data_IF_110203961596
#
_entry.id   IF_110203961596
#
_cell.length_a   1.000
_cell.length_b   1.000
_cell.length_c   1.000
_cell.angle_alpha   90.00
_cell.angle_beta   90.00
_cell.angle_gamma   90.00
#
_symmetry.space_group_name_H-M   'P 1'
#
loop_
_entity.id
_entity.type
_entity.pdbx_description
1 polymer ?
#
# COMPACT_ATOMS: atom_id res chain seq x y z
N UNK A 1 2.91 3.01 -10.20
CA UNK A 1 3.08 2.44 -11.54
C UNK A 1 2.58 0.60 -10.61
N UNK A 2 3.59 0.32 -9.67
CA UNK A 2 2.86 -0.97 -9.14
C UNK A 2 1.65 -1.23 -7.88
N UNK A 3 0.72 -2.05 -8.04
CA UNK A 3 0.09 -2.39 -6.90
C UNK A 3 0.42 -3.51 -5.84
N UNK A 4 0.81 -3.18 -4.66
CA UNK A 4 0.92 -4.65 -4.03
C UNK A 4 2.26 -4.48 -3.52
N UNK A 5 3.06 -3.57 -3.29
CA UNK A 5 4.51 -3.18 -3.34
C UNK A 5 4.87 -3.69 -1.88
N UNK A 6 6.21 -4.54 -1.73
CA UNK A 6 6.57 -4.63 -0.34
C UNK A 6 7.30 -3.24 0.66
N UNK A 7 6.97 -3.33 1.94
CA UNK A 7 7.55 -2.85 2.63
C UNK A 7 9.28 -2.04 3.02
N UNK A 8 9.86 -1.02 2.49
CA UNK A 8 11.10 -0.70 2.55
C UNK A 8 11.64 -1.30 3.61
N UNK A 9 11.23 -1.48 5.15
CA UNK A 9 11.73 -1.97 6.27
C UNK A 9 11.74 -3.40 6.32
N UNK A 10 10.76 -4.11 5.86
CA UNK A 10 10.94 -5.59 5.46
C UNK A 10 11.82 -5.83 4.74
N UNK A 11 11.82 -5.14 3.46
CA UNK A 11 13.67 -5.60 2.39
C UNK A 11 14.49 -5.26 3.12
N UNK A 12 15.32 -4.08 3.65
CA UNK A 12 16.14 -3.96 4.44
C UNK A 12 16.43 -4.92 5.92
N UNK A 13 15.00 -5.25 6.71
CA UNK A 13 15.17 -6.07 7.59
C UNK A 13 15.52 -7.54 7.26
N UNK A 14 15.42 -8.61 5.86
CA UNK A 14 15.28 -9.33 4.90
C UNK A 14 17.06 -9.03 4.43
N UNK A 15 17.76 -8.42 3.67
CA UNK A 15 18.61 -8.36 3.60
C UNK A 15 19.88 -8.22 4.36
N UNK A 16 19.75 -7.17 5.78
CA UNK A 16 20.90 -7.38 6.86
C UNK A 16 21.15 -8.80 7.38
N UNK A 17 19.99 -9.82 7.23
CA UNK A 17 19.86 -11.30 7.78
C UNK A 17 19.83 -12.03 7.20
N UNK A 18 19.98 -12.01 5.83
CA UNK A 18 20.14 -13.16 5.07
C UNK A 18 21.68 -13.11 4.26
N UNK A 19 22.19 -14.01 4.03
CA UNK A 19 23.40 -14.41 3.44
C UNK A 19 23.10 -14.49 1.68
N UNK A 20 23.86 -13.42 1.04
CA UNK A 20 23.02 -13.44 -0.55
C UNK A 20 24.62 -14.57 -1.46
N UNK A 21 24.21 -15.53 -1.89
CA UNK A 21 25.22 -15.97 -3.17
C UNK A 21 26.01 -14.56 -3.79
N UNK A 22 26.35 -14.41 -4.67
CA UNK A 22 27.30 -13.93 -5.83
C UNK A 22 25.76 -13.41 -6.85
N UNK A 23 25.77 -14.83 -7.02
CA UNK A 23 24.07 -14.19 -8.38
C UNK A 23 22.59 -14.73 -7.09
N UNK A 24 22.07 -13.39 -8.03
CA UNK A 24 20.68 -13.65 -7.00
C UNK A 24 19.57 -13.56 -7.89
N UNK A 25 19.09 -14.94 -7.67
CA UNK A 25 17.44 -14.79 -9.01
C UNK A 25 15.92 -14.56 -7.88
N UNK A 26 15.00 -14.05 -8.62
CA UNK A 26 14.31 -12.71 -8.13
C UNK A 26 13.09 -13.80 -8.49
N UNK A 27 12.10 -14.22 -8.15
CA UNK A 27 11.32 -14.86 -8.70
C UNK A 27 9.76 -13.35 -8.66
N UNK A 28 9.17 -13.36 -9.26
CA UNK A 28 8.34 -12.58 -8.72
C UNK A 28 7.97 -10.96 -8.24
N UNK A 29 9.24 -10.11 -9.42
CA UNK A 29 9.96 -9.52 -9.10
C UNK A 29 8.64 -8.04 -8.98
N UNK A 30 7.21 -8.03 -9.53
CA UNK A 30 6.64 -6.93 -9.33
C UNK A 30 6.86 -5.78 -9.76
N UNK A 31 7.20 -5.07 -8.93
CA UNK A 31 7.67 -3.42 -8.81
C UNK A 31 9.58 -3.61 -8.30
N UNK A 32 9.97 -4.62 -8.59
CA UNK A 32 11.70 -4.37 -8.62
C UNK A 32 12.41 -4.04 -7.69
N UNK A 33 10.99 -4.02 -6.46
CA UNK A 33 11.90 -3.17 -5.11
C UNK A 33 13.33 -3.83 -4.28
N UNK A 34 13.00 -5.13 -4.07
CA UNK A 34 14.64 -6.13 -4.02
C UNK A 34 15.53 -5.94 -4.40
N UNK A 35 15.40 -5.83 -6.03
CA UNK A 35 16.66 -5.89 -6.93
C UNK A 35 16.87 -4.84 -6.76
N UNK A 36 16.44 -3.63 -6.42
CA UNK A 36 16.85 -2.23 -6.75
C UNK A 36 17.55 -1.94 -4.35
N UNK A 37 16.96 -2.46 -3.90
CA UNK A 37 17.39 -2.84 -2.61
C UNK A 37 18.56 -3.71 -2.73
N UNK A 38 19.17 -5.04 -3.42
CA UNK A 38 20.36 -5.23 -3.85
C UNK A 38 21.64 -4.60 -4.57
N UNK A 39 21.31 -3.96 -4.95
CA UNK A 39 22.12 -3.17 -6.33
C UNK A 39 22.08 -1.73 -5.27
N UNK A 40 21.30 -1.23 -4.75
CA UNK A 40 21.79 0.17 -3.80
C UNK A 40 22.78 -0.87 -2.50
N UNK A 41 22.32 -2.00 -1.85
CA UNK A 41 23.58 -2.28 -0.81
C UNK A 41 24.54 -2.83 -1.11
N UNK A 42 24.74 -4.02 -1.90
CA UNK A 42 25.59 -4.48 -2.51
C UNK A 42 25.48 -5.03 -3.72
N UNK A 43 26.10 -3.66 -4.42
CA UNK A 43 26.08 -3.45 -5.85
C UNK A 43 27.06 -4.46 -6.83
N UNK A 44 27.72 -5.08 -6.03
CA UNK A 44 28.28 -6.33 -6.48
C UNK A 44 28.01 -7.84 -6.89
N UNK A 45 26.80 -7.83 -6.41
CA UNK A 45 25.69 -9.20 -6.63
C UNK A 45 25.24 -8.59 -7.84
N UNK A 46 25.14 -9.81 -8.72
CA UNK A 46 23.97 -9.93 -9.89
C UNK A 46 22.77 -9.99 -9.49
N UNK A 47 22.37 -9.69 -10.01
CA UNK A 47 21.01 -9.91 -9.93
C UNK A 47 19.85 -9.94 -11.21
N UNK A 48 19.15 -11.31 -11.13
CA UNK A 48 18.33 -11.65 -12.39
C UNK A 48 16.98 -11.11 -12.18
N UNK A 49 16.43 -10.77 -12.81
CA UNK A 49 14.23 -10.37 -12.66
C UNK A 49 13.75 -11.77 -13.10
N UNK A 50 12.52 -11.92 -12.86
CA UNK A 50 11.45 -12.68 -13.58
C UNK A 50 10.07 -11.94 -12.87
N UNK A 51 8.70 -11.83 -13.81
CA UNK A 51 8.04 -11.77 -14.06
C UNK A 51 7.29 -12.17 -15.10
N UNK A 52 5.67 -12.64 -14.85
CA UNK A 52 4.86 -12.54 -16.26
C UNK A 52 4.24 -11.07 -16.48
N UNK A 53 3.68 -10.06 -15.87
CA UNK A 53 2.78 -9.13 -16.19
C UNK A 53 3.57 -8.45 -17.20
N UNK A 54 2.37 -7.73 -17.53
CA UNK A 54 3.40 -6.81 -18.97
C UNK A 54 3.73 -5.45 -18.53
N UNK A 55 3.21 -5.38 -17.56
CA UNK A 55 3.93 -3.97 -16.89
C UNK A 55 5.33 -4.59 -16.52
N UNK A 56 5.37 -5.40 -15.66
CA UNK A 56 6.70 -5.75 -14.99
C UNK A 56 7.87 -6.92 -16.08
N UNK A 57 7.27 -6.64 -17.30
CA UNK A 57 8.06 -7.93 -18.14
C UNK A 57 8.89 -6.37 -19.29
N UNK A 58 7.91 -5.30 -19.42
CA UNK A 58 8.42 -4.25 -19.67
C UNK A 58 9.20 -3.20 -19.37
N UNK A 59 9.47 -2.83 -18.31
CA UNK A 59 10.12 -2.87 -17.13
C UNK A 59 11.91 -3.51 -16.93
N UNK A 60 10.94 -4.68 -16.87
CA UNK A 60 12.52 -5.69 -16.67
C UNK A 60 13.28 -5.94 -17.92
N UNK A 61 12.57 -6.00 -19.21
CA UNK A 61 13.10 -5.45 -20.36
C UNK A 61 13.80 -4.23 -20.48
N UNK A 62 13.51 -3.17 -19.78
CA UNK A 62 14.06 -1.44 -19.91
C UNK A 62 15.13 -1.95 -18.95
N UNK A 63 15.13 -2.18 -17.93
CA UNK A 63 16.19 -2.51 -17.05
C UNK A 63 17.24 -3.55 -17.53
N UNK A 64 16.83 -4.11 -18.21
CA UNK A 64 18.17 -5.18 -19.35
C UNK A 64 18.75 -4.70 -20.40
N UNK A 65 17.91 -3.07 -21.13
CA UNK A 65 18.39 -1.99 -22.33
C UNK A 65 17.45 -3.29 -23.51
N UNK A 66 16.57 -4.05 -22.79
CA UNK A 66 15.84 -4.74 -23.97
C UNK A 66 14.33 -3.78 -24.34
N UNK A 67 13.74 -4.24 -25.63
CA UNK A 67 12.79 -3.35 -25.98
C UNK A 67 11.36 -4.28 -25.79
N UNK A 68 10.27 -4.60 -25.21
CA UNK A 68 9.15 -4.80 -25.41
C UNK A 68 7.94 -4.29 -26.49
N UNK A 69 8.19 -5.07 -27.38
CA UNK A 69 7.08 -4.48 -28.19
C UNK A 69 5.68 -4.99 -28.22
N UNK A 70 4.60 -4.07 -28.60
CA UNK A 70 3.08 -3.90 -28.12
C UNK A 70 2.16 -3.15 -28.92
N UNK A 71 1.17 -4.12 -29.20
CA UNK A 71 0.27 -3.33 -29.82
C UNK A 71 -1.37 -2.89 -29.46
N UNK A 72 -1.39 -1.89 -29.05
CA UNK A 72 -2.75 -1.34 -28.07
C UNK A 72 -4.19 -1.27 -28.96
N UNK A 73 -4.84 -2.35 -28.40
CA UNK A 73 -6.38 -2.55 -29.39
C UNK A 73 -7.50 -2.08 -28.42
N UNK A 74 -8.55 -1.64 -29.20
CA UNK A 74 -9.88 -1.22 -28.44
C UNK A 74 -9.64 -0.30 -28.06
N UNK A 75 -10.17 -0.38 -26.62
CA UNK A 75 -10.31 1.23 -25.39
C UNK A 75 -8.53 2.08 -25.61
N UNK A 76 -7.93 1.08 -25.69
CA UNK A 76 -6.69 1.65 -25.18
C UNK A 76 -5.80 1.92 -26.68
N UNK A 77 -6.25 1.51 -27.92
CA UNK A 77 -5.65 1.85 -29.44
C UNK A 77 -4.82 3.03 -29.55
N UNK A 78 -5.42 4.61 -29.02
CA UNK A 78 -5.16 5.72 -29.10
C UNK A 78 -3.64 5.87 -28.48
N UNK A 79 -3.28 5.01 -27.58
CA UNK A 79 -1.90 5.23 -26.76
C UNK A 79 -1.12 4.24 -28.01
N UNK A 80 -0.88 3.55 -28.78
CA UNK A 80 -0.51 3.46 -30.54
C UNK A 80 0.20 4.60 -30.89
N UNK A 81 0.11 5.90 -30.88
CA UNK A 81 0.47 6.99 -31.61
C UNK A 81 2.00 7.57 -30.23
N UNK A 82 2.09 6.69 -29.21
CA UNK A 82 2.84 7.12 -28.07
C UNK A 82 4.09 6.32 -27.73
N UNK A 83 3.59 5.41 -29.29
CA UNK A 83 4.97 4.67 -29.16
C UNK A 83 6.13 5.19 -29.82
N UNK A 84 7.41 4.40 -29.07
CA UNK A 84 8.50 4.74 -30.12
C UNK A 84 9.87 4.16 -29.14
N UNK A 85 10.79 5.10 -28.61
CA UNK A 85 11.88 4.46 -27.79
C UNK A 85 11.58 3.31 -26.98
N UNK A 86 12.68 2.61 -26.26
CA UNK A 86 12.25 1.69 -24.99
C UNK A 86 11.46 2.49 -23.89
N UNK A 87 11.84 3.59 -23.23
CA UNK A 87 11.18 3.95 -22.29
C UNK A 87 10.06 4.60 -23.24
N UNK A 88 9.77 5.29 -23.88
CA UNK A 88 8.60 5.61 -24.64
C UNK A 88 7.32 4.83 -24.33
N UNK A 89 7.70 3.32 -25.47
CA UNK A 89 7.04 2.30 -25.27
C UNK A 89 6.74 1.80 -23.41
N UNK A 90 7.28 1.67 -22.87
CA UNK A 90 7.35 0.96 -21.16
C UNK A 90 6.31 2.06 -20.75
N UNK A 91 6.53 3.74 -20.90
CA UNK A 91 5.59 4.53 -20.30
C UNK A 91 4.44 4.63 -21.14
N UNK A 92 4.29 4.42 -22.16
CA UNK A 92 2.66 4.24 -22.76
C UNK A 92 1.95 3.15 -22.32
N UNK A 93 3.08 1.74 -21.75
CA UNK A 93 2.06 0.94 -21.04
C UNK A 93 1.67 1.16 -19.94
N UNK A 94 2.63 2.22 -19.20
CA UNK A 94 2.44 2.80 -17.58
C UNK A 94 1.24 3.68 -17.55
N UNK A 95 0.66 4.23 -18.80
CA UNK A 95 -0.11 5.07 -18.67
C UNK A 95 -1.56 3.69 -19.20
N UNK A 96 -1.12 2.74 -19.96
CA UNK A 96 -2.07 1.82 -20.09
C UNK A 96 -2.98 1.02 -18.15
N UNK A 97 -2.00 0.88 -17.62
CA UNK A 97 -2.34 0.98 -16.19
C UNK A 97 -3.27 1.58 -15.21
N UNK A 98 -2.84 3.08 -15.86
CA UNK A 98 -3.54 4.00 -14.81
C UNK A 98 -4.58 4.12 -15.68
N UNK A 99 -4.79 4.03 -17.10
CA UNK A 99 -6.20 4.16 -18.02
C UNK A 99 -7.27 3.17 -17.45
N UNK A 100 -6.84 1.36 -17.14
CA UNK A 100 -7.43 0.74 -16.41
C UNK A 100 -7.93 0.90 -14.88
N UNK A 101 -7.40 1.95 -14.47
CA UNK A 101 -8.48 2.06 -12.63
C UNK A 101 -9.89 3.18 -13.24
N UNK A 102 -9.60 3.05 -14.58
CA UNK A 102 -10.79 4.25 -14.53
C UNK A 102 -11.63 3.24 -16.09
N UNK A 103 -11.92 2.55 -15.98
CA UNK A 103 -12.12 1.25 -16.79
C UNK A 103 -13.63 1.28 -16.91
N UNK A 104 -14.24 1.61 -15.60
CA UNK A 104 -15.84 1.54 -14.94
C UNK A 104 -16.65 2.47 -15.85
N UNK A 105 -18.10 1.76 -15.59
CA UNK A 105 -18.67 2.60 -16.96
C UNK A 105 -20.00 3.91 -16.10
N UNK A 106 -19.56 4.14 -14.84
CA UNK A 106 -19.72 5.39 -14.21
C UNK A 106 -19.52 6.58 -14.71
N UNK A 107 -20.08 7.71 -14.52
CA UNK A 107 -19.82 9.15 -15.19
C UNK A 107 -18.67 9.50 -14.67
N UNK A 108 -18.01 9.07 -13.77
CA UNK A 108 -16.45 9.90 -13.13
C UNK A 108 -15.75 9.14 -13.90
N UNK A 109 -15.40 7.39 -13.94
CA UNK A 109 -14.75 6.64 -14.49
C UNK A 109 -14.42 6.87 -16.49
N UNK A 110 -15.68 7.24 -16.67
CA UNK A 110 -15.73 7.68 -18.43
C UNK A 110 -15.09 9.41 -18.24
N UNK A 111 -15.58 10.19 -17.89
CA UNK A 111 -14.37 11.37 -17.99
C UNK A 111 -13.34 11.42 -17.45
N UNK A 112 -13.28 10.95 -16.24
CA UNK A 112 -11.34 10.89 -16.24
C UNK A 112 -10.81 10.06 -17.64
N UNK A 113 -11.55 8.86 -18.00
CA UNK A 113 -10.65 8.51 -19.30
C UNK A 113 -10.71 8.64 -20.26
N UNK A 114 -11.72 9.71 -20.31
CA UNK A 114 -11.80 10.45 -21.82
C UNK A 114 -10.97 11.81 -21.25
N UNK A 115 -10.57 12.47 -20.34
CA UNK A 115 -9.59 13.25 -20.13
C UNK A 115 -8.10 13.00 -20.32
N UNK A 116 -7.76 11.92 -19.82
CA UNK A 116 -6.46 11.58 -19.70
C UNK A 116 -5.96 10.62 -21.18
N UNK A 117 -6.86 10.38 -22.18
CA UNK A 117 -7.09 10.37 -23.70
C UNK A 117 -6.83 11.69 -24.49
N UNK A 118 -7.38 12.94 -24.01
CA UNK A 118 -7.07 13.66 -24.71
C UNK A 118 -6.25 14.98 -24.27
N UNK A 119 -5.38 14.53 -23.32
CA UNK A 119 -4.37 14.86 -22.94
C UNK A 119 -2.66 13.99 -22.95
N UNK A 120 -3.14 12.97 -23.80
CA UNK A 120 -2.15 11.97 -23.78
C UNK A 120 -0.83 11.77 -23.89
N UNK A 121 -0.30 13.19 -24.46
CA UNK A 121 1.12 13.50 -24.50
C UNK A 121 1.50 13.97 -23.39
N UNK A 122 0.85 14.54 -22.72
CA UNK A 122 1.06 14.84 -20.89
C UNK A 122 0.97 14.03 -20.18
N UNK A 123 0.29 13.15 -19.98
CA UNK A 123 0.38 12.05 -19.37
C UNK A 123 1.50 11.07 -19.40
N UNK A 124 1.79 10.99 -20.70
CA UNK A 124 2.74 9.69 -21.43
C UNK A 124 4.48 10.52 -21.31
N UNK A 125 4.35 12.22 -21.03
CA UNK A 125 5.09 12.65 -20.65
C UNK A 125 6.05 12.84 -19.37
N UNK A 126 4.72 12.83 -17.99
CA UNK A 126 4.69 12.79 -16.81
C UNK A 126 5.33 11.40 -16.31
N UNK A 127 4.49 10.31 -17.41
CA UNK A 127 5.12 8.99 -16.58
C UNK A 127 6.71 8.70 -17.00
N UNK A 128 6.96 9.18 -18.08
CA UNK A 128 8.70 9.15 -19.13
C UNK A 128 9.34 9.65 -17.97
N UNK A 129 9.14 10.57 -17.52
CA UNK A 129 9.78 11.28 -16.75
C UNK A 129 9.55 10.22 -15.05
N UNK A 130 8.48 9.88 -14.67
CA UNK A 130 8.77 9.07 -13.26
C UNK A 130 9.60 7.55 -13.94
N UNK A 131 9.01 7.20 -14.94
CA UNK A 131 10.20 6.24 -15.11
C UNK A 131 11.72 5.98 -15.69
N UNK A 132 12.23 6.78 -16.15
CA UNK A 132 13.84 7.21 -15.82
C UNK A 132 14.46 8.40 -14.40
N UNK A 133 13.29 8.52 -13.44
CA UNK A 133 14.03 8.67 -12.26
C UNK A 133 13.68 7.57 -11.73
N UNK A 134 12.57 6.27 -12.16
CA UNK A 134 12.79 5.32 -11.48
C UNK A 134 13.73 4.32 -11.51
N UNK A 135 14.61 3.96 -13.17
CA UNK A 135 15.29 3.36 -13.15
C UNK A 135 16.74 4.05 -13.35
N UNK A 136 17.22 5.29 -13.25
CA UNK A 136 18.43 5.70 -12.87
C UNK A 136 18.86 5.61 -12.12
N UNK A 137 20.64 5.00 -12.55
CA UNK A 137 21.32 4.38 -11.70
C UNK A 137 21.41 3.00 -11.72
N UNK A 138 20.21 2.06 -12.47
CA UNK A 138 19.97 0.95 -12.00
C UNK A 138 19.28 0.01 -12.87
N UNK A 139 20.04 -1.00 -13.55
CA UNK A 139 19.96 -2.01 -14.55
C UNK A 139 20.02 -3.32 -13.50
N UNK A 140 19.36 -4.18 -14.12
CA UNK A 140 19.79 -5.85 -14.22
C UNK A 140 20.62 -6.28 -14.88
N UNK A 141 21.26 -7.70 -14.35
CA UNK A 141 21.79 -8.45 -15.07
C UNK A 141 21.38 -9.28 -15.93
N UNK A 142 20.20 -9.73 -15.59
CA UNK A 142 19.31 -10.14 -16.96
C UNK A 142 17.61 -10.63 -16.58
N UNK A 143 16.86 -10.80 -16.82
CA UNK A 143 15.36 -10.75 -16.85
C UNK A 143 14.68 -11.96 -17.44
N UNK A 144 14.03 -12.63 -16.83
CA UNK A 144 13.11 -14.07 -17.52
C UNK A 144 11.86 -13.38 -17.29
N UNK A 145 11.19 -12.91 -18.55
CA UNK A 145 9.68 -13.18 -18.82
C UNK A 145 8.99 -14.65 -19.34
N UNK A 146 8.37 -14.81 -17.65
CA UNK A 146 7.89 -16.09 -17.65
C UNK A 146 8.08 -16.79 -16.47
N UNK A 147 7.50 -17.95 -16.41
CA UNK A 147 6.98 -18.77 -14.84
C UNK A 147 8.16 -18.45 -14.04
N UNK A 148 7.87 -18.34 -12.95
CA UNK A 148 9.59 -18.37 -11.71
C UNK A 148 9.90 -19.28 -11.33
N UNK A 149 9.07 -20.69 -12.04
CA UNK A 149 9.89 -21.85 -11.62
C UNK A 149 11.39 -21.84 -12.47
N UNK A 150 11.32 -21.03 -13.70
CA UNK A 150 12.72 -20.74 -14.15
C UNK A 150 13.77 -19.98 -13.26
N UNK A 151 13.39 -19.46 -12.39
CA UNK A 151 14.31 -18.45 -11.11
C UNK A 151 14.39 -19.61 -10.36
N UNK A 152 13.93 -20.67 -10.18
CA UNK A 152 14.04 -21.95 -8.59
C UNK A 152 15.41 -22.65 -10.01
N UNK A 153 15.45 -23.24 -11.02
CA UNK A 153 15.97 -23.72 -11.56
C UNK A 153 17.42 -22.97 -11.68
N UNK A 154 17.02 -21.76 -12.61
CA UNK A 154 18.57 -20.86 -12.25
C UNK A 154 19.15 -20.86 -11.62
N UNK A 155 18.67 -20.45 -10.15
CA UNK A 155 19.20 -20.60 -8.80
C UNK A 155 19.72 -22.05 -8.26
N UNK A 156 19.34 -22.84 -8.84
CA UNK A 156 19.60 -24.44 -8.44
C UNK A 156 20.67 -24.65 -9.36
N UNK A 157 20.99 -24.36 -10.47
CA UNK A 157 22.45 -24.98 -11.58
C UNK A 157 23.65 -23.65 -11.41
N UNK A 158 22.68 -22.51 -11.03
CA UNK A 158 24.44 -21.86 -10.75
C UNK A 158 24.63 -21.51 -9.37
N UNK A 159 24.00 -22.02 -8.53
CA UNK A 159 23.98 -21.91 -7.10
C UNK A 159 23.88 -20.89 -6.39
N UNK A 160 23.08 -20.23 -7.19
CA UNK A 160 22.66 -18.84 -6.52
C UNK A 160 21.44 -18.74 -5.27
N UNK A 161 21.35 -17.39 -4.90
CA UNK A 161 20.16 -17.15 -4.32
C UNK A 161 18.78 -17.00 -4.79
N UNK A 162 17.94 -18.07 -4.66
CA UNK A 162 16.39 -17.80 -4.88
C UNK A 162 16.02 -16.65 -4.26
N UNK A 163 15.06 -15.32 -4.17
CA UNK A 163 14.35 -14.61 -3.36
C UNK A 163 13.21 -15.06 -4.42
N UNK A 164 11.90 -15.05 -3.49
CA UNK A 164 10.65 -14.36 -4.24
C UNK A 164 9.62 -14.41 -3.07
N UNK A 165 8.51 -13.42 -3.48
CA UNK A 165 7.37 -12.70 -3.28
C UNK A 165 6.20 -13.31 -3.65
N UNK A 166 6.45 -14.97 -3.53
CA UNK A 166 5.02 -15.33 -3.99
C UNK A 166 3.53 -14.57 -4.11
N UNK A 167 2.66 -14.68 -4.76
CA UNK A 167 1.42 -13.90 -5.05
C UNK A 167 0.29 -14.65 -3.21
N UNK A 168 0.11 -14.02 -3.06
CA UNK A 168 -0.60 -14.45 -1.70
C UNK A 168 -2.33 -14.41 -1.96
N UNK A 169 -3.27 -14.39 -2.89
CA UNK A 169 -4.46 -15.25 -3.82
C UNK A 169 -3.95 -15.17 -4.76
N UNK A 170 -4.64 -16.38 -5.47
CA UNK A 170 -5.59 -17.12 -6.26
C UNK A 170 -5.92 -16.01 -7.16
N UNK A 171 -5.38 -16.01 -8.65
CA UNK A 171 -5.92 -15.32 -9.92
C UNK A 171 -5.79 -13.58 -9.76
N UNK A 172 -5.21 -13.86 -8.45
CA UNK A 172 -4.91 -12.35 -8.30
C UNK A 172 -4.43 -11.05 -9.57
N UNK A 173 -3.93 -11.46 -9.77
CA UNK A 173 -2.81 -10.70 -10.77
C UNK A 173 -3.43 -10.34 -11.93
N UNK A 174 -4.35 -11.52 -12.52
CA UNK A 174 -4.92 -11.94 -13.97
C UNK A 174 -6.12 -10.86 -13.39
N UNK A 175 -6.59 -10.85 -12.79
CA UNK A 175 -8.06 -9.85 -12.44
C UNK A 175 -7.59 -8.47 -12.31
N UNK A 176 -6.13 -8.06 -12.06
CA UNK A 176 -5.71 -6.90 -12.04
C UNK A 176 -4.98 -6.26 -13.07
N UNK A 177 -4.41 -6.85 -14.01
CA UNK A 177 -4.64 -6.67 -15.70
C UNK A 177 -5.25 -7.15 -16.30
N UNK A 178 -6.15 -7.70 -16.21
CA UNK A 178 -7.39 -8.41 -17.15
C UNK A 178 -7.57 -7.28 -18.41
N UNK A 179 -7.88 -5.88 -17.56
CA UNK A 179 -8.42 -4.46 -18.38
C UNK A 179 -7.49 -4.44 -19.71
N UNK A 180 -6.03 -4.38 -19.40
CA UNK A 180 -5.02 -4.17 -20.09
C UNK A 180 -4.29 -5.03 -21.40
N UNK A 181 -4.82 -6.75 -20.32
CA UNK A 181 -4.33 -7.57 -21.62
C UNK A 181 -5.09 -7.82 -22.35
N UNK A 182 -6.57 -7.76 -22.65
CA UNK A 182 -7.81 -7.46 -22.89
C UNK A 182 -7.29 -6.59 -24.26
N UNK A 183 -6.95 -5.30 -23.80
CA UNK A 183 -6.71 -4.59 -24.77
C UNK A 183 -4.96 -4.21 -25.15
N UNK A 184 -4.29 -4.89 -25.29
CA UNK A 184 -3.38 -5.09 -25.64
C UNK A 184 -2.21 -6.41 -26.18
N UNK A 185 -1.94 -6.66 -27.14
CA UNK A 185 -0.89 -7.57 -28.55
C UNK A 185 0.06 -7.23 -27.80
N UNK A 186 0.72 -8.41 -27.24
CA UNK A 186 2.35 -8.43 -27.05
C UNK A 186 2.62 -9.96 -27.09
N UNK A 187 4.03 -10.45 -26.91
CA UNK A 187 4.07 -11.62 -26.79
C UNK A 187 4.44 -11.95 -25.35
N UNK A 188 3.25 -12.42 -24.79
CA UNK A 188 2.45 -12.64 -23.70
C UNK A 188 3.52 -14.18 -22.94
N UNK A 189 4.39 -14.69 -22.09
CA UNK A 189 5.18 -15.33 -21.51
C UNK A 189 3.77 -16.64 -21.52
N UNK A 190 3.98 -17.86 -21.34
CA UNK A 190 3.38 -19.12 -20.91
C UNK A 190 3.81 -19.52 -19.46
N UNK A 191 2.79 -19.42 -18.25
CA UNK A 191 3.05 -19.70 -17.12
C UNK A 191 1.32 -20.10 -16.29
N UNK A 192 2.17 -21.34 -15.17
CA UNK A 192 0.74 -21.57 -14.56
C UNK A 192 0.32 -20.34 -13.56
N UNK A 193 -1.26 -20.70 -13.61
CA UNK A 193 -1.39 -19.66 -12.16
C UNK A 193 -1.11 -20.54 -10.73
N UNK A 194 0.02 -19.89 -9.73
CA UNK A 194 0.22 -20.22 -8.54
C UNK A 194 -1.15 -20.09 -7.77
N UNK A 195 -1.12 -21.39 -7.25
CA UNK A 195 -1.83 -21.74 -5.65
C UNK A 195 -0.73 -21.06 -4.19
N UNK A 196 -1.35 -20.07 -3.77
CA UNK A 196 -1.03 -19.78 -2.60
C UNK A 196 -0.70 -20.94 -1.03
N UNK A 197 -1.74 -21.50 -1.67
CA UNK A 197 -1.86 -22.99 -0.63
C UNK A 197 -0.36 -23.54 -0.70
N UNK A 198 -0.23 -23.90 -1.93
CA UNK A 198 1.23 -24.54 -1.90
C UNK A 198 2.30 -24.13 -1.43
N UNK A 199 2.73 -23.27 -1.35
CA UNK A 199 3.81 -22.57 -0.53
C UNK A 199 4.44 -23.08 0.25
N UNK A 200 3.71 -23.89 1.44
CA UNK A 200 4.26 -25.04 2.34
C UNK A 200 5.37 -26.01 1.49
N UNK A 201 4.24 -26.58 0.20
CA UNK A 201 5.47 -27.82 -0.72
C UNK A 201 6.45 -27.08 -0.93
N UNK A 202 6.54 -25.94 -1.70
CA UNK A 202 7.73 -25.19 -2.41
C UNK A 202 8.93 -24.97 -1.25
N UNK A 203 8.81 -24.62 -0.14
CA UNK A 203 9.65 -24.18 1.00
C UNK A 203 10.20 -25.62 1.59
N UNK A 204 9.46 -26.83 1.90
CA UNK A 204 9.88 -28.01 1.92
C UNK A 204 10.67 -28.37 0.84
N UNK A 205 10.67 -28.55 -0.46
CA UNK A 205 10.95 -28.36 -1.85
C UNK A 205 12.61 -27.91 -1.98
N UNK A 206 12.39 -26.67 -1.34
CA UNK A 206 13.79 -26.11 -1.43
C UNK A 206 14.93 -26.23 -0.83
N UNK A 207 14.18 -26.86 0.91
CA UNK A 207 14.83 -27.41 1.98
C UNK A 207 15.62 -28.73 1.42
N UNK A 208 14.44 -29.80 1.12
CA UNK A 208 15.00 -31.11 0.18
C UNK A 208 16.10 -30.92 -0.49
N UNK A 209 15.99 -29.94 -1.87
CA UNK A 209 17.37 -30.30 -2.36
C UNK A 209 18.51 -29.29 -2.09
N UNK A 210 18.62 -29.06 -0.78
CA UNK A 210 19.89 -27.82 0.15
C UNK A 210 20.09 -26.93 -0.87
N UNK A 211 18.93 -25.98 -1.28
CA UNK A 211 18.82 -25.09 -2.14
C UNK A 211 18.69 -23.73 -1.26
N UNK A 212 19.39 -22.92 -2.09
CA UNK A 212 19.76 -21.39 -1.04
C UNK A 212 19.12 -20.30 -1.43
N UNK A 213 17.18 -20.12 -0.70
CA UNK A 213 16.47 -19.07 -0.60
C UNK A 213 15.96 -18.34 0.45
N UNK A 214 15.39 -17.38 -0.46
CA UNK A 214 14.05 -16.68 0.98
C UNK A 214 12.83 -16.96 0.33
N UNK A 215 11.87 -17.05 0.98
CA UNK A 215 10.68 -16.91 0.43
C UNK A 215 9.75 -16.10 1.76
N UNK A 216 9.04 -15.08 0.35
CA UNK A 216 8.70 -14.21 1.48
C UNK A 216 6.97 -14.68 1.31
N UNK A 217 6.13 -14.62 2.47
CA UNK A 217 4.54 -15.22 2.14
C UNK A 217 4.09 -14.44 3.46
N UNK A 218 3.00 -13.68 3.20
CA UNK A 218 1.50 -13.83 4.66
C UNK A 218 1.22 -14.63 5.18
N UNK A 219 1.32 -15.95 4.62
CA UNK A 219 0.94 -17.41 5.33
C UNK A 219 1.91 -17.70 6.47
N UNK A 220 1.24 -18.28 7.62
CA UNK A 220 2.67 -18.42 8.69
C UNK A 220 2.52 -20.10 8.05
N UNK A 221 3.70 -20.95 8.55
CA UNK A 221 3.62 -22.10 7.65
C UNK A 221 3.50 -23.40 8.56
N UNK A 222 2.40 -23.99 8.95
CA UNK A 222 2.85 -24.94 10.30
C UNK A 222 3.74 -26.01 10.21
N UNK A 223 4.49 -26.54 9.45
CA UNK A 223 4.89 -27.61 9.59
C UNK A 223 7.13 -26.91 9.18
N UNK A 224 6.92 -25.13 8.97
CA UNK A 224 8.14 -24.72 9.20
C UNK A 224 8.13 -23.88 10.16
N UNK A 225 8.58 -23.49 10.56
CA UNK A 225 9.16 -22.02 11.52
C UNK A 225 9.93 -21.45 10.77
N UNK A 226 9.01 -19.90 10.61
CA UNK A 226 9.92 -18.78 10.00
C UNK A 226 11.18 -18.46 10.56
N UNK A 227 12.33 -17.80 9.86
CA UNK A 227 13.67 -17.05 10.23
C UNK A 227 13.19 -15.67 10.75
N UNK A 228 12.50 -14.93 10.13
CA UNK A 228 11.66 -13.61 9.97
C UNK A 228 10.04 -13.71 10.22
N UNK A 229 10.16 -12.66 11.14
CA UNK A 229 8.29 -11.84 10.82
C UNK A 229 8.79 -10.29 10.96
N UNK A 230 7.85 -9.86 10.16
CA UNK A 230 7.57 -8.37 10.12
C UNK A 230 6.24 -8.29 10.10
N UNK A 231 6.16 -7.38 11.68
CA UNK A 231 4.48 -7.09 12.06
C UNK A 231 4.39 -5.62 11.61
N UNK A 232 3.52 -5.32 10.49
CA UNK A 232 3.52 -4.17 9.97
C UNK A 232 1.85 -3.69 10.77
N UNK A 233 1.58 -2.22 10.08
CA UNK A 233 0.16 -2.13 10.27
C UNK A 233 -1.04 -3.41 9.25
N UNK A 234 -0.51 -4.63 8.64
CA UNK A 234 -1.02 -4.77 8.02
C UNK A 234 -0.98 -6.50 8.75
N UNK A 235 -1.99 -7.93 8.12
CA UNK A 235 -1.55 -8.97 8.25
C UNK A 235 -0.11 -9.21 8.39
N UNK A 236 0.81 -9.54 9.49
CA UNK A 236 1.90 -10.64 9.22
C UNK A 236 2.69 -10.81 8.43
N UNK A 237 3.90 -10.73 8.01
CA UNK A 237 4.73 -11.27 6.69
C UNK A 237 5.56 -11.94 7.44
N UNK A 238 5.68 -12.82 6.76
CA UNK A 238 7.08 -14.06 7.37
C UNK A 238 7.77 -14.37 6.44
N UNK A 239 9.20 -14.94 6.97
CA UNK A 239 10.29 -15.24 5.92
C UNK A 239 10.60 -16.56 6.27
N UNK A 240 10.66 -17.80 5.29
CA UNK A 240 11.46 -18.53 4.96
C UNK A 240 12.63 -18.85 4.81
N UNK A 241 13.88 -19.13 4.80
CA UNK A 241 14.64 -19.24 4.11
C UNK A 241 15.74 -20.21 4.74
N UNK A 242 16.86 -20.78 4.03
CA UNK A 242 17.87 -21.81 4.85
C UNK A 242 18.73 -21.57 5.69
N UNK A 243 19.38 -20.02 5.27
CA UNK A 243 20.61 -18.89 5.52
C UNK A 243 20.26 -17.82 5.63
N UNK A 244 19.84 -17.49 7.35
CA UNK A 244 18.91 -16.93 7.60
C UNK A 244 18.82 -16.20 9.17
N UNK A 245 19.34 -15.29 9.94
CA UNK A 245 19.77 -15.12 11.38
C UNK A 245 18.29 -14.66 11.36
N UNK A 246 17.84 -15.48 12.40
CA UNK A 246 16.00 -14.62 13.24
C UNK A 246 15.78 -13.35 13.22
N UNK A 247 14.68 -13.15 13.23
CA UNK A 247 14.28 -11.81 13.47
C UNK A 247 13.27 -11.09 13.71
N UNK A 248 12.72 -10.62 14.64
CA UNK A 248 11.34 -9.99 14.55
C UNK A 248 11.27 -8.29 14.38
N UNK A 249 10.94 -7.64 13.50
CA UNK A 249 10.55 -6.30 13.37
C UNK A 249 9.26 -6.04 13.96
N UNK A 250 8.78 -5.66 14.36
CA UNK A 250 7.30 -5.27 15.23
C UNK A 250 7.20 -3.41 15.00
N UNK A 251 6.03 -2.97 13.91
CA UNK A 251 6.02 -1.47 13.87
C UNK A 251 5.02 -0.77 14.86
N UNK A 252 5.80 -0.73 16.23
CA UNK A 252 5.07 -0.04 17.10
C UNK A 252 4.82 1.36 16.92
N UNK A 253 3.05 1.98 17.18
CA UNK A 253 2.71 3.50 16.99
C UNK A 253 3.46 4.29 17.68
N UNK A 254 4.37 5.21 17.56
CA UNK A 254 4.41 6.29 18.23
C UNK A 254 3.36 6.47 19.61
N UNK A 255 3.47 6.53 20.82
CA UNK A 255 2.02 6.76 21.46
C UNK A 255 3.05 7.73 22.80
N UNK A 256 2.22 9.11 23.08
CA UNK A 256 2.98 10.12 24.26
C UNK A 256 2.03 10.62 24.79
N UNK A 257 2.04 9.63 26.29
CA UNK A 257 1.00 10.12 27.23
C UNK A 257 1.14 11.74 28.06
N UNK A 258 0.06 12.15 28.33
CA UNK A 258 -0.19 13.97 28.67
C UNK A 258 -0.88 14.28 29.77
N UNK A 259 -0.68 14.88 30.70
CA UNK A 259 -1.31 14.93 31.63
C UNK A 259 -3.23 15.51 31.34
N UNK A 260 -3.92 15.24 32.00
CA UNK A 260 -5.68 15.42 31.62
C UNK A 260 -6.26 15.37 32.61
N UNK A 261 -7.61 15.48 32.77
CA UNK A 261 -8.79 14.90 33.72
C UNK A 261 -9.90 14.43 33.25
N UNK A 262 -10.09 13.67 33.49
CA UNK A 262 -11.37 13.28 32.54
C UNK A 262 -12.97 14.12 33.21
N UNK A 263 -13.21 14.34 32.41
CA UNK A 263 -14.40 15.08 32.99
C UNK A 263 -15.68 13.83 33.71
N UNK A 264 -16.11 14.95 34.32
CA UNK A 264 -17.48 14.13 35.60
C UNK A 264 -18.56 15.10 34.97
N UNK A 265 -19.53 14.16 34.10
CA UNK A 265 -20.76 14.42 33.65
C UNK A 265 -21.42 14.87 34.54
N UNK A 266 -21.50 14.65 35.57
CA UNK A 266 -22.43 15.60 36.51
C UNK A 266 -22.31 16.70 37.11
N UNK A 267 -20.78 17.08 36.66
CA UNK A 267 -20.23 18.71 37.04
C UNK A 267 -20.87 19.35 35.84
N UNK A 268 -21.18 18.94 34.54
CA UNK A 268 -21.29 19.69 33.40
C UNK A 268 -22.19 20.69 33.71
N UNK A 269 -22.35 22.16 33.43
CA UNK A 269 -23.63 23.04 33.79
C UNK A 269 -23.88 23.63 32.27
N UNK A 270 -24.86 24.42 32.48
CA UNK A 270 -25.54 25.34 31.04
C UNK A 270 -24.50 25.91 30.51
N UNK A 271 -23.62 26.84 31.76
CA UNK A 271 -22.38 27.86 31.38
C UNK A 271 -21.20 27.18 31.66
N UNK A 272 -20.76 25.47 31.37
CA UNK A 272 -19.71 25.28 31.06
C UNK A 272 -18.96 25.56 29.83
N UNK A 273 -17.68 25.89 29.52
CA UNK A 273 -17.33 26.29 28.97
C UNK A 273 -16.68 25.62 27.89
N UNK A 274 -16.49 25.27 26.39
CA UNK A 274 -16.11 24.18 25.75
C UNK A 274 -14.79 24.72 24.74
N UNK A 275 -13.55 23.84 25.05
CA UNK A 275 -12.04 23.86 24.21
C UNK A 275 -11.99 23.01 23.58
N UNK A 276 -11.87 22.83 21.89
CA UNK A 276 -11.25 22.23 21.16
C UNK A 276 -9.71 22.89 21.00
N UNK A 277 -8.65 22.03 21.10
CA UNK A 277 -7.80 22.42 21.07
C UNK A 277 -6.31 20.95 20.12
N UNK A 278 -6.08 21.50 19.28
CA UNK A 278 -5.58 20.11 18.24
C UNK A 278 -4.13 19.17 19.42
N UNK A 279 -4.12 18.12 18.73
CA UNK A 279 -3.10 17.05 19.70
C UNK A 279 -2.22 16.78 18.79
N UNK A 280 -1.21 16.13 19.06
CA UNK A 280 -0.26 15.47 18.22
C UNK A 280 -1.01 14.07 17.93
N UNK A 281 -0.40 13.69 17.10
CA UNK A 281 -0.59 12.36 17.08
C UNK A 281 0.18 11.23 17.81
N UNK A 282 0.93 11.44 18.56
CA UNK A 282 1.16 11.01 19.79
C UNK A 282 0.07 10.97 20.54
N UNK A 283 -0.02 11.96 21.71
CA UNK A 283 -1.10 12.04 22.47
C UNK A 283 -2.49 12.05 21.99
N UNK A 284 -2.87 11.70 20.87
CA UNK A 284 -4.19 11.29 20.05
C UNK A 284 -4.10 9.74 20.38
N UNK A 285 -2.87 9.07 19.84
CA UNK A 285 -3.04 7.24 19.90
C UNK A 285 -2.79 7.45 21.67
N UNK A 286 -2.43 7.91 22.41
CA UNK A 286 -2.04 7.31 23.70
C UNK A 286 -3.52 7.82 24.14
N UNK A 287 -4.54 8.52 23.67
CA UNK A 287 -5.96 8.47 23.85
C UNK A 287 -6.83 7.30 23.31
N UNK A 288 -6.81 6.98 22.20
CA UNK A 288 -7.22 5.68 21.81
C UNK A 288 -6.59 4.28 22.11
N UNK A 289 -5.58 4.53 22.80
CA UNK A 289 -4.82 2.76 23.31
C UNK A 289 -5.75 2.80 24.92
N UNK A 290 -6.42 3.80 25.17
CA UNK A 290 -6.67 3.91 26.50
C UNK A 290 -8.60 3.88 26.35
N UNK A 291 -9.42 4.87 25.27
CA UNK A 291 -10.64 4.57 25.03
C UNK A 291 -11.12 3.82 24.36
N UNK A 292 -10.49 3.36 23.15
CA UNK A 292 -10.92 2.85 22.34
C UNK A 292 -11.07 1.12 22.74
N UNK A 293 -11.35 0.41 21.82
CA UNK A 293 -11.71 -1.23 22.18
C UNK A 293 -10.31 -1.77 21.61
N UNK A 294 -9.57 -2.32 22.75
CA UNK A 294 -8.23 -3.80 22.35
C UNK A 294 -8.49 -4.11 20.57
N UNK A 295 -7.68 -4.40 19.83
CA UNK A 295 -7.63 -5.25 18.68
C UNK A 295 -8.14 -4.10 17.55
N UNK A 296 -8.44 -2.68 17.88
CA UNK A 296 -8.45 -1.82 16.77
C UNK A 296 -7.04 -1.44 16.09
N UNK A 297 -7.03 -2.01 14.73
CA UNK A 297 -5.77 -1.07 14.70
C UNK A 297 -6.06 0.45 13.94
N UNK A 298 -5.42 1.33 14.69
CA UNK A 298 -5.89 2.74 14.26
C UNK A 298 -5.30 3.68 13.42
N UNK A 299 -5.59 4.26 11.86
CA UNK A 299 -5.09 5.77 11.27
C UNK A 299 -4.57 6.75 12.32
N UNK A 300 -4.05 7.01 11.44
CA UNK A 300 -3.30 8.49 11.88
C UNK A 300 -4.19 9.34 10.87
N UNK A 301 -4.61 10.49 11.74
CA UNK A 301 -5.62 11.60 11.00
C UNK A 301 -4.27 12.15 10.39
N UNK A 302 -5.09 13.68 9.43
CA UNK A 302 -4.46 14.50 8.87
C UNK A 302 -4.27 15.46 10.10
N UNK A 303 -5.70 15.83 10.81
CA UNK A 303 -5.34 16.59 12.09
C UNK A 303 -6.00 15.77 13.05
N UNK A 304 -5.65 16.21 14.51
CA UNK A 304 -6.69 15.75 15.84
C UNK A 304 -7.25 16.76 16.60
N UNK A 305 -7.83 16.51 17.27
CA UNK A 305 -8.52 17.32 18.08
C UNK A 305 -8.76 16.79 19.65
N UNK A 306 -8.71 17.38 21.04
CA UNK A 306 -9.47 17.06 22.31
C UNK A 306 -10.05 18.21 22.66
N UNK A 307 -11.59 17.33 22.78
CA UNK A 307 -12.55 17.89 23.60
C UNK A 307 -12.39 18.46 24.88
N UNK A 308 -12.46 19.45 25.35
CA UNK A 308 -12.21 20.05 26.90
C UNK A 308 -13.94 20.67 27.33
N UNK A 309 -14.31 19.65 28.45
CA UNK A 309 -15.27 20.98 29.52
C UNK A 309 -14.39 21.15 30.49
N UNK A 310 -14.61 22.22 30.71
CA UNK A 310 -13.99 23.12 32.07
C UNK A 310 -12.67 22.25 32.45
N UNK A 311 -11.71 22.46 30.89
CA UNK A 311 -10.50 21.64 31.63
C UNK A 311 -10.24 20.85 31.93
N UNK A 312 -11.24 19.89 31.34
CA UNK A 312 -11.82 18.40 31.35
C UNK A 312 -12.00 17.27 30.09
N UNK A 313 -11.12 16.21 30.04
CA UNK A 313 -11.48 15.71 29.00
C UNK A 313 -12.46 15.03 28.49
N UNK A 314 -13.21 15.55 27.51
CA UNK A 314 -14.44 14.67 27.16
C UNK A 314 -14.74 13.99 25.91
N UNK A 315 -13.61 13.84 25.20
CA UNK A 315 -12.97 13.51 24.29
C UNK A 315 -12.11 13.72 23.14
N UNK A 316 -12.41 13.33 21.68
CA UNK A 316 -11.56 13.33 20.66
C UNK A 316 -11.90 13.19 19.33
N UNK A 317 -11.79 13.51 18.32
CA UNK A 317 -11.83 13.71 16.75
C UNK A 317 -10.71 13.99 16.36
N UNK A 318 -10.88 13.19 14.59
CA UNK A 318 -10.07 12.89 14.00
C UNK A 318 -10.64 13.77 12.13
N UNK A 319 -10.03 14.61 11.72
CA UNK A 319 -9.76 14.26 10.33
C UNK A 319 -9.05 13.76 9.45
N UNK A 320 -9.37 13.40 8.09
CA UNK A 320 -8.33 13.10 7.16
C UNK A 320 -9.18 13.49 5.70
N UNK A 321 -8.12 13.71 4.97
CA UNK A 321 -8.83 13.89 3.32
C UNK A 321 -9.44 13.15 3.28
N UNK A 322 -11.12 13.00 2.50
CA UNK A 322 -12.15 12.30 1.92
C UNK A 322 -11.33 11.85 0.77
N UNK A 323 -11.36 10.13 0.90
CA UNK A 323 -11.24 9.34 -0.05
C UNK A 323 -12.28 9.13 -1.15
N UNK A 324 -13.58 9.35 -0.99
CA UNK A 324 -14.34 9.32 -1.29
C UNK A 324 -15.88 10.01 -1.44
N UNK A 325 -15.99 10.40 -2.71
CA UNK A 325 -17.70 11.57 -2.07
C UNK A 325 -16.87 12.99 -3.14
N UNK A 326 -17.15 14.06 -2.17
CA UNK A 326 -16.38 15.51 -2.37
C UNK A 326 -14.96 15.54 -1.90
N UNK A 327 -14.66 15.21 -2.71
CA UNK A 327 -12.86 15.66 -2.04
C UNK A 327 -12.11 16.86 -2.24
N UNK A 328 -13.21 17.63 -2.68
CA UNK A 328 -12.49 19.13 -2.56
C UNK A 328 -12.93 20.11 -1.28
N UNK A 329 -14.55 19.83 -1.02
CA UNK A 329 -15.24 20.61 0.07
C UNK A 329 -15.98 19.59 0.81
N UNK A 330 -15.58 18.05 0.88
CA UNK A 330 -15.87 17.75 2.50
C UNK A 330 -14.48 16.68 2.85
N UNK A 331 -14.26 16.83 4.32
CA UNK A 331 -13.53 16.56 4.91
C UNK A 331 -13.44 15.10 5.90
N UNK A 332 -13.36 14.19 5.68
CA UNK A 332 -13.64 12.77 6.55
C UNK A 332 -13.17 12.39 7.95
N UNK A 333 -14.05 12.99 9.15
CA UNK A 333 -13.84 12.27 10.39
C UNK A 333 -13.62 11.14 10.42
N UNK A 334 -12.47 10.26 10.70
CA UNK A 334 -11.21 9.23 10.57
C UNK A 334 -12.22 7.82 11.78
N UNK A 335 -12.14 9.31 13.10
CA UNK A 335 -13.07 8.19 14.01
C UNK A 335 -13.00 9.57 14.96
N UNK A 336 -13.85 9.10 15.67
CA UNK A 336 -14.45 9.75 17.35
C UNK A 336 -14.69 8.88 18.47
N UNK A 337 -14.43 9.79 19.68
CA UNK A 337 -14.58 8.91 21.08
C UNK A 337 -15.05 10.39 21.96
N UNK A 338 -15.68 10.02 23.26
CA UNK A 338 -15.71 10.14 24.17
C UNK A 338 -15.79 9.53 25.40
N UNK A 339 -15.15 10.22 26.54
CA UNK A 339 -14.71 9.38 27.45
C UNK A 339 -15.42 8.83 28.40
N UNK A 340 -16.61 9.30 28.28
CA UNK A 340 -18.28 8.87 28.98
C UNK A 340 -19.64 8.61 28.32
N UNK A 341 -20.54 8.16 28.06
CA UNK A 341 -21.64 7.43 27.64
C UNK A 341 -22.59 8.23 28.11
N UNK A 342 -22.65 9.33 29.60
CA UNK A 342 -23.38 10.11 30.37
C UNK A 342 -23.53 11.31 29.78
N UNK A 343 -24.92 11.87 30.29
CA UNK A 343 -25.31 13.16 29.67
C UNK A 343 -24.60 13.62 28.13
N UNK A 344 -25.04 12.69 27.48
CA UNK A 344 -25.16 12.85 25.49
C UNK A 344 -23.77 13.53 25.59
N UNK A 345 -22.96 13.13 26.01
CA UNK A 345 -21.14 13.53 25.98
C UNK A 345 -21.12 13.13 24.27
N UNK A 346 -21.07 11.57 24.40
CA UNK A 346 -20.77 11.03 23.15
C UNK A 346 -21.25 11.43 21.62
N UNK A 347 -22.61 12.43 21.68
CA UNK A 347 -23.36 12.74 20.95
C UNK A 347 -22.47 14.48 20.82
N UNK A 348 -22.35 15.24 21.48
CA UNK A 348 -21.64 16.40 21.60
C UNK A 348 -20.17 16.25 20.94
N UNK A 349 -19.83 15.69 21.33
CA UNK A 349 -18.20 15.24 20.56
C UNK A 349 -18.42 15.18 19.20
N UNK A 350 -18.93 14.57 17.82
CA UNK A 350 -19.67 14.51 16.61
C UNK A 350 -20.24 15.92 16.31
N UNK A 351 -20.70 16.94 17.43
CA UNK A 351 -21.10 18.24 16.58
C UNK A 351 -20.63 18.41 16.71
N UNK A 352 -19.13 18.90 17.69
CA UNK A 352 -18.36 19.79 17.83
C UNK A 352 -16.95 20.00 16.34
N UNK A 353 -17.32 18.81 16.10
CA UNK A 353 -16.40 18.26 15.07
C UNK A 353 -16.95 18.92 13.99
N UNK A 354 -18.15 19.09 13.48
CA UNK A 354 -19.01 19.95 12.43
C UNK A 354 -18.97 21.19 12.61
N UNK A 355 -18.65 21.66 13.71
CA UNK A 355 -18.66 23.17 14.08
C UNK A 355 -18.49 24.26 13.23
N UNK A 356 -18.79 25.31 13.15
CA UNK A 356 -17.94 26.24 12.02
C UNK A 356 -16.78 26.64 12.64
N UNK A 357 -16.49 26.84 14.04
CA UNK A 357 -15.01 27.19 14.50
C UNK A 357 -13.74 25.97 13.55
N UNK A 358 -14.08 24.70 14.26
CA UNK A 358 -13.58 23.71 13.86
C UNK A 358 -12.79 23.59 12.15
N UNK A 359 -14.36 23.69 11.32
CA UNK A 359 -14.34 24.00 10.09
C UNK A 359 -13.13 24.90 9.63
N UNK A 360 -13.10 26.38 10.15
CA UNK A 360 -12.86 27.62 9.72
C UNK A 360 -11.33 27.50 10.11
N UNK A 361 -11.16 26.50 11.28
CA UNK A 361 -9.08 26.36 11.58
C UNK A 361 -9.00 25.75 11.07
N UNK A 362 -9.57 24.29 10.61
CA UNK A 362 -8.97 23.67 9.29
C UNK A 362 -8.90 23.91 8.11
N UNK A 363 -9.84 24.67 7.35
CA UNK A 363 -9.79 25.43 6.15
C UNK A 363 -8.51 26.90 6.23
N UNK A 364 -8.25 27.36 7.39
CA UNK A 364 -6.71 28.23 7.02
C UNK A 364 -6.03 27.18 7.26
N UNK A 365 -6.15 26.26 7.72
CA UNK A 365 -4.51 25.89 8.65
C UNK A 365 -3.70 25.07 7.17
N UNK A 366 -4.52 24.42 6.33
CA UNK A 366 -4.20 23.77 5.55
C UNK A 366 -4.93 24.60 4.02
N UNK A 367 -5.38 25.92 4.09
CA UNK A 367 -5.59 26.37 2.82
C UNK A 367 -6.68 25.60 1.91
N UNK A 368 -7.93 24.98 2.62
CA UNK A 368 -8.80 24.42 1.45
C UNK A 368 -9.90 25.11 2.48
N UNK A 369 -10.99 24.65 1.31
CA UNK A 369 -12.28 25.23 1.30
C UNK A 369 -13.59 24.04 1.98
N UNK A 370 -13.05 23.26 2.96
CA UNK A 370 -14.17 22.51 3.26
C UNK A 370 -15.35 23.19 3.77
N UNK A 371 -16.57 22.46 2.91
CA UNK A 371 -17.83 22.65 3.31
C UNK A 371 -18.95 21.63 3.97
N UNK A 372 -18.51 20.34 3.96
CA UNK A 372 -19.27 19.18 4.69
C UNK A 372 -17.83 18.26 5.21
N UNK A 373 -18.59 17.52 6.39
CA UNK A 373 -18.14 16.44 7.04
C UNK A 373 -18.62 14.85 6.66
N UNK A 374 -18.14 14.24 6.57
CA UNK A 374 -18.65 12.81 6.14
C UNK A 374 -17.82 12.02 7.33
N UNK A 375 -18.63 11.03 7.75
CA UNK A 375 -18.00 9.97 8.34
C UNK A 375 -18.66 8.45 7.90
N UNK A 376 -17.89 6.87 8.33
CA UNK A 376 -18.38 6.07 7.80
C UNK A 376 -18.73 5.09 9.30
N UNK A 377 -19.77 4.63 9.77
CA UNK A 377 -19.75 3.66 10.75
C UNK A 377 -20.57 2.43 10.14
N UNK A 378 -19.71 1.16 10.44
CA UNK A 378 -20.15 0.18 10.98
C UNK A 378 -21.24 -0.63 11.61
N UNK A 379 -22.33 -1.05 11.19
CA UNK A 379 -23.30 -0.96 11.59
C UNK A 379 -24.33 -2.38 10.96
N UNK A 380 -24.68 -3.01 11.85
CA UNK A 380 -25.51 -4.75 11.07
C UNK A 380 -27.57 -3.90 11.21
N UNK A 381 -27.16 -2.39 11.99
CA UNK A 381 -28.66 -2.14 12.00
C UNK A 381 -28.58 -0.83 10.84
N UNK A 382 -29.82 -0.13 10.50
CA UNK A 382 -30.16 0.91 9.39
C UNK A 382 -29.08 2.26 9.74
N UNK A 383 -29.25 2.70 11.42
CA UNK A 383 -28.19 3.13 11.40
C UNK A 383 -27.59 3.21 12.86
N UNK A 384 -26.39 3.76 13.32
CA UNK A 384 -25.42 3.35 14.19
C UNK A 384 -26.23 4.05 15.53
N UNK A 385 -25.74 3.11 16.52
CA UNK A 385 -26.07 3.46 17.60
C UNK A 385 -25.58 4.63 18.73
N UNK A 386 -24.12 5.10 18.29
CA UNK A 386 -23.39 5.71 18.73
C UNK A 386 -23.54 7.47 17.95
N UNK A 387 -24.78 7.56 17.09
CA UNK A 387 -25.41 8.40 16.45
C UNK A 387 -27.00 8.75 16.49
N UNK A 388 -27.53 7.93 17.16
CA UNK A 388 -29.23 7.98 17.02
C UNK A 388 -29.68 9.13 18.04
N UNK A 389 -30.26 10.18 17.79
CA UNK A 389 -30.67 11.15 18.87
C UNK A 389 -31.49 10.38 20.25
#
# INVERSE_FOLDING_TARGET
MFIGSLPKKLITQMLINIQLKPDVYIGCSGSFRIEHAIKNMMPEKKVYGNDVSLLSCAVGYLLTGQRLDVEFTGRLEPLNQLRGDIVANTSAICLAVILSRFKGNNQYSQAHFAHILRNLADYHSAEREKLLRYTDGFSLDGFHAGDFHHQIDAARENGGTLIMFAPTYKGGYENLYKFVNENTKWDSPSYGVWDPENIGNLVLELQDNNQNFAIITDRRLESTEPRMMFAGGNKPVFLYANDARSSLRRENKKSQPFRYKVIDPDAVKADSRIEISPLTSQQLNFLKDVYLAKGINHKNGMINFGVFIDGMLAGAFIFSLSQYGDKIHSIYMLSDFSTTRLRRISKLIPMLATSRDVINFVNRKYMIDIRSVSTTAFTRNPVSMKYRG
#
